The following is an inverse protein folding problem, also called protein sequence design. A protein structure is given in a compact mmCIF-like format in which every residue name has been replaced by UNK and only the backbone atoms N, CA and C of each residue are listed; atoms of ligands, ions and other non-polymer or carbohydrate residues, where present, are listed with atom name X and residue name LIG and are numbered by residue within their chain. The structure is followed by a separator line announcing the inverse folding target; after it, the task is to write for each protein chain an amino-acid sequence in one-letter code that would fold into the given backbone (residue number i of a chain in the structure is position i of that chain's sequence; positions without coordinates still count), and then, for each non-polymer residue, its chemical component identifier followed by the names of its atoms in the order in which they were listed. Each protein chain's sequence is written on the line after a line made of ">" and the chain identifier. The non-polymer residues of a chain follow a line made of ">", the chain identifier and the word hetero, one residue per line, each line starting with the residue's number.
data_IF_832566832086
#
_entry.id   IF_832566832086
#
_cell.length_a   1.000
_cell.length_b   1.000
_cell.length_c   1.000
_cell.angle_alpha   90.00
_cell.angle_beta   90.00
_cell.angle_gamma   90.00
#
_symmetry.space_group_name_H-M   'P 1'
#
loop_
_entity.id
_entity.type
_entity.pdbx_description
1 polymer ?
#
# COMPACT_ATOMS: atom_id res chain seq x y z
N UNK A 1 51.50 4.51 1.50
CA UNK A 1 50.93 5.57 1.64
C UNK A 1 49.79 4.75 1.37
N UNK A 2 48.55 5.22 2.03
CA UNK A 2 47.08 4.79 2.82
C UNK A 2 46.46 5.25 1.77
N UNK A 3 45.40 4.90 0.92
CA UNK A 3 43.81 5.04 0.28
C UNK A 3 42.88 4.14 0.78
N UNK A 4 42.44 4.38 1.88
CA UNK A 4 41.43 3.54 2.49
C UNK A 4 40.27 4.50 1.71
N UNK A 5 39.45 3.66 0.74
CA UNK A 5 38.44 4.22 0.14
C UNK A 5 37.42 3.33 1.08
N UNK A 6 36.82 4.10 2.05
CA UNK A 6 35.43 4.36 2.41
C UNK A 6 34.73 3.74 1.35
N UNK A 7 34.22 2.85 1.13
CA UNK A 7 32.77 2.93 0.19
C UNK A 7 31.80 3.12 1.21
N UNK A 8 31.61 4.36 1.42
CA UNK A 8 30.21 4.58 2.14
C UNK A 8 29.08 3.28 1.61
N UNK A 9 28.70 2.56 2.30
CA UNK A 9 27.25 1.49 2.40
C UNK A 9 26.25 2.56 2.69
N UNK A 10 25.99 3.31 1.36
CA UNK A 10 24.71 3.98 1.24
C UNK A 10 23.91 3.52 1.87
N UNK A 11 22.23 3.65 3.09
CA UNK A 11 22.19 2.70 3.49
C UNK A 11 20.87 2.20 2.07
N UNK A 12 20.96 1.04 1.47
CA UNK A 12 20.04 0.71 0.79
C UNK A 12 18.87 1.04 1.20
N UNK A 13 17.81 2.47 0.64
CA UNK A 13 16.32 2.83 0.97
C UNK A 13 16.01 1.13 0.47
N UNK A 14 15.34 0.80 1.50
CA UNK A 14 14.98 -0.64 2.06
C UNK A 14 13.65 -0.50 1.05
N UNK A 15 13.38 -0.40 -0.27
CA UNK A 15 12.35 -0.79 -1.22
C UNK A 15 11.99 -1.87 -0.93
N UNK A 16 10.38 -1.73 -0.31
CA UNK A 16 9.78 -2.61 -0.28
C UNK A 16 9.03 -3.51 -1.54
N UNK A 17 9.68 -4.68 -1.43
CA UNK A 17 9.33 -5.16 -3.00
C UNK A 17 8.30 -6.03 -3.21
N UNK A 18 7.59 -5.33 -3.84
CA UNK A 18 6.31 -5.73 -4.41
C UNK A 18 6.09 -6.30 -6.08
N UNK A 19 6.03 -7.83 -5.89
CA UNK A 19 5.40 -8.14 -7.12
C UNK A 19 4.95 -6.96 -8.23
N UNK A 20 4.88 -6.89 -9.50
CA UNK A 20 4.08 -6.44 -10.38
C UNK A 20 2.51 -6.69 -10.33
N UNK A 21 2.12 -7.57 -10.04
CA UNK A 21 1.02 -7.73 -10.16
C UNK A 21 0.49 -7.80 -8.24
N UNK A 22 0.93 -8.01 -7.22
CA UNK A 22 0.78 -7.16 -5.99
C UNK A 22 0.83 -5.53 -6.21
N UNK A 23 1.63 -4.58 -6.38
CA UNK A 23 1.68 -3.78 -6.80
C UNK A 23 0.35 -3.16 -7.66
N UNK A 24 -0.11 -3.56 -8.57
CA UNK A 24 -1.41 -3.98 -9.36
C UNK A 24 -2.55 -4.05 -8.67
N UNK A 25 -2.49 -5.04 -7.85
CA UNK A 25 -3.80 -5.13 -6.55
C UNK A 25 -3.85 -4.15 -5.87
N UNK A 26 -2.69 -3.77 -5.09
CA UNK A 26 -2.88 -2.61 -4.29
C UNK A 26 -3.18 -1.33 -4.93
N UNK A 27 -2.88 -1.12 -5.84
CA UNK A 27 -3.19 0.30 -6.55
C UNK A 27 -4.56 0.48 -6.65
N UNK A 28 -5.55 -1.01 -7.30
CA UNK A 28 -6.53 -1.19 -7.21
C UNK A 28 -7.32 -0.96 -5.98
N UNK A 29 -7.01 -1.66 -4.78
CA UNK A 29 -7.73 -1.58 -3.19
C UNK A 29 -7.65 -0.01 -2.99
N UNK A 30 -6.11 0.66 -3.42
CA UNK A 30 -6.47 2.09 -2.88
C UNK A 30 -7.60 3.15 -3.54
N UNK A 31 -8.04 2.54 -5.20
CA UNK A 31 -8.62 3.10 -5.71
C UNK A 31 -9.96 3.20 -5.27
N UNK A 32 -10.27 1.69 -4.64
CA UNK A 32 -11.62 1.79 -3.62
C UNK A 32 -11.80 2.28 -3.20
N UNK A 33 -10.81 2.60 -2.05
CA UNK A 33 -10.65 2.83 -0.58
C UNK A 33 -10.94 4.30 -0.59
N UNK A 34 -10.20 5.53 -1.82
CA UNK A 34 -10.38 6.36 -1.78
C UNK A 34 -11.35 7.09 -3.03
N UNK A 35 -12.57 7.39 -2.83
CA UNK A 35 -13.61 7.58 -3.89
C UNK A 35 -12.80 8.39 -4.88
N UNK A 36 -12.85 8.80 -6.12
CA UNK A 36 -12.20 9.52 -6.73
C UNK A 36 -13.50 10.76 -7.14
N UNK A 37 -13.74 11.71 -6.83
CA UNK A 37 -14.81 12.85 -7.02
C UNK A 37 -14.00 14.01 -8.09
N UNK A 38 -14.81 14.56 -8.62
CA UNK A 38 -14.67 15.67 -9.61
C UNK A 38 -13.77 16.90 -9.11
N UNK A 39 -13.22 17.37 -7.75
CA UNK A 39 -12.44 17.55 -7.07
C UNK A 39 -10.92 16.95 -6.65
N UNK A 40 -11.25 15.16 -6.84
CA UNK A 40 -9.76 14.61 -6.26
C UNK A 40 -9.59 13.88 -7.25
N UNK A 41 -8.66 13.48 -7.81
CA UNK A 41 -7.66 12.77 -8.59
C UNK A 41 -7.85 11.49 -8.77
N UNK A 42 -8.05 9.92 -9.00
CA UNK A 42 -7.80 8.75 -8.27
C UNK A 42 -6.43 8.28 -8.01
N UNK A 43 -6.15 7.75 -6.91
CA UNK A 43 -5.08 7.77 -5.92
C UNK A 43 -3.78 7.31 -6.92
N UNK A 44 -4.63 6.09 -7.70
CA UNK A 44 -3.24 5.31 -8.83
C UNK A 44 -2.63 6.53 -9.64
N UNK A 45 -3.45 8.04 -10.17
CA UNK A 45 -2.89 8.95 -11.16
C UNK A 45 -1.68 9.63 -10.51
N UNK A 46 -1.59 9.37 -8.88
CA UNK A 46 -0.52 10.28 -8.26
C UNK A 46 0.22 9.58 -7.92
N UNK A 47 0.46 8.24 -8.25
CA UNK A 47 1.77 7.42 -8.13
C UNK A 47 2.01 6.91 -6.47
N UNK A 48 0.98 6.89 -5.79
CA UNK A 48 0.98 6.83 -4.57
C UNK A 48 1.97 5.43 -3.97
N UNK A 49 1.55 4.37 -4.53
CA UNK A 49 2.56 3.37 -4.00
C UNK A 49 3.91 3.31 -3.78
N UNK A 50 4.54 4.16 -4.68
CA UNK A 50 5.94 4.12 -3.40
C UNK A 50 5.96 5.03 -2.43
N UNK A 51 5.04 5.72 -2.46
CA UNK A 51 4.87 6.76 -1.02
C UNK A 51 4.00 5.66 0.22
N UNK A 52 3.20 4.99 0.06
CA UNK A 52 2.29 4.42 0.80
C UNK A 52 3.45 3.02 1.11
N UNK A 53 4.09 2.42 0.43
CA UNK A 53 5.53 1.45 0.48
C UNK A 53 6.12 1.89 1.64
N UNK A 54 7.02 3.15 1.25
CA UNK A 54 7.83 3.67 2.22
C UNK A 54 7.07 4.02 3.60
N UNK A 55 6.12 4.47 3.90
CA UNK A 55 5.01 4.56 4.88
C UNK A 55 4.94 3.34 5.54
N UNK A 56 5.23 1.97 4.66
CA UNK A 56 5.13 0.38 5.44
C UNK A 56 6.39 -0.12 6.22
N UNK A 57 7.58 1.11 5.42
CA UNK A 57 9.01 0.33 5.92
C UNK A 57 9.05 0.39 7.73
N UNK A 58 9.40 -0.03 8.80
CA UNK A 58 10.18 0.37 9.72
C UNK A 58 10.93 1.38 9.80
N UNK A 59 10.78 2.47 9.88
CA UNK A 59 11.90 3.53 9.79
C UNK A 59 12.53 3.24 11.49
N UNK A 60 13.48 2.97 11.74
CA UNK A 60 14.25 2.66 12.68
C UNK A 60 14.07 4.21 13.84
N UNK A 61 13.67 5.05 13.60
CA UNK A 61 13.47 6.35 14.73
C UNK A 61 12.11 6.90 14.25
N UNK A 62 11.19 7.26 15.58
CA UNK A 62 9.95 7.47 15.51
C UNK A 62 9.03 7.18 14.96
N UNK A 63 8.25 5.65 15.36
CA UNK A 63 6.67 6.20 14.92
C UNK A 63 6.16 5.08 15.44
N UNK A 64 4.86 6.00 16.38
CA UNK A 64 3.53 5.39 17.46
C UNK A 64 2.55 4.94 16.58
N UNK A 65 2.88 4.57 15.27
CA UNK A 65 1.42 4.35 14.05
C UNK A 65 1.63 2.64 13.61
N UNK A 66 0.47 2.14 13.91
CA UNK A 66 0.24 0.75 13.54
C UNK A 66 0.91 0.27 12.38
N UNK A 67 1.63 -0.63 12.50
CA UNK A 67 2.27 -0.93 11.38
C UNK A 67 2.08 -2.59 10.94
N UNK A 68 1.68 -1.62 9.43
CA UNK A 68 0.91 -2.61 8.25
C UNK A 68 2.18 -3.40 8.20
N UNK A 69 2.27 -4.71 8.35
CA UNK A 69 3.53 -5.61 8.11
C UNK A 69 3.37 -5.68 6.47
N UNK A 70 4.37 -5.68 5.95
CA UNK A 70 4.37 -6.77 4.62
C UNK A 70 4.46 -7.65 4.34
N UNK A 71 4.21 -8.56 4.98
CA UNK A 71 4.00 -10.22 5.39
C UNK A 71 2.78 -9.99 5.14
N UNK A 72 1.76 -9.41 6.22
CA UNK A 72 0.69 -9.55 6.44
C UNK A 72 -0.15 -8.52 5.26
N UNK A 73 0.07 -7.98 4.41
CA UNK A 73 -0.33 -7.48 3.37
C UNK A 73 -0.04 -8.26 2.30
N UNK A 74 0.85 -9.07 2.25
CA UNK A 74 0.91 -9.85 1.31
C UNK A 74 0.17 -10.98 1.29
N UNK A 75 -0.05 -11.13 2.62
CA UNK A 75 -1.16 -12.73 2.81
C UNK A 75 -2.79 -12.14 2.34
N UNK A 76 -3.07 -10.83 2.75
CA UNK A 76 -3.95 -10.01 1.94
C UNK A 76 -4.76 -10.39 0.95
N UNK A 77 -3.53 -9.61 0.61
CA UNK A 77 -3.40 -9.73 -1.25
C UNK A 77 -3.47 -10.45 -1.96
N UNK A 78 -2.92 -12.04 -1.36
CA UNK A 78 -3.22 -13.38 -2.01
C UNK A 78 -4.77 -14.04 -1.52
N UNK A 79 -5.22 -13.98 -0.21
CA UNK A 79 -5.93 -14.06 -0.16
C UNK A 79 -7.45 -13.79 -0.92
N UNK A 80 -7.34 -11.87 -1.08
CA UNK A 80 -8.55 -11.24 -1.96
C UNK A 80 -8.06 -11.56 -3.37
N UNK A 81 -7.01 -12.40 -3.59
CA UNK A 81 -7.05 -13.03 -5.12
C UNK A 81 -7.77 -14.56 -5.10
N UNK A 82 -7.36 -14.98 -4.14
CA UNK A 82 -7.76 -16.68 -4.08
C UNK A 82 -9.44 -16.28 -3.76
N UNK A 83 -10.30 -15.57 -3.27
CA UNK A 83 -11.63 -15.50 -3.10
C UNK A 83 -12.15 -14.73 -4.50
N UNK A 84 -11.35 -13.58 -4.95
CA UNK A 84 -11.68 -12.97 -6.24
C UNK A 84 -11.94 -14.60 -7.24
N UNK A 85 -11.44 -15.67 -7.03
CA UNK A 85 -10.97 -16.38 -8.31
C UNK A 85 -9.64 -16.67 -9.34
N UNK A 86 -8.94 -15.96 -8.65
CA UNK A 86 -7.43 -15.82 -9.35
C UNK A 86 -7.36 -14.27 -9.53
N UNK A 87 -7.70 -13.86 -9.98
CA UNK A 87 -6.89 -12.41 -9.86
C UNK A 87 -8.47 -11.23 -9.63
N UNK A 88 -7.51 -10.34 -8.19
CA UNK A 88 -8.64 -9.70 -8.07
C UNK A 88 -8.86 -8.64 -8.93
N UNK A 89 -8.02 -7.83 -9.55
CA UNK A 89 -8.11 -6.61 -10.43
C UNK A 89 -9.24 -6.92 -11.58
N UNK A 90 -9.15 -8.27 -11.89
CA UNK A 90 -10.11 -8.70 -12.60
C UNK A 90 -11.69 -9.04 -12.80
N UNK A 91 -11.90 -9.33 -11.24
CA UNK A 91 -12.94 -9.48 -10.70
C UNK A 91 -13.63 -8.12 -11.26
N UNK A 92 -15.56 -8.51 -10.76
CA UNK A 92 -16.27 -7.47 -11.36
C UNK A 92 -16.29 -6.81 -10.16
N UNK A 93 -16.60 -5.53 -10.19
CA UNK A 93 -15.98 -4.15 -9.18
C UNK A 93 -17.04 -4.47 -7.92
N UNK A 94 -18.16 -4.66 -8.01
CA UNK A 94 -19.14 -5.57 -6.90
C UNK A 94 -18.81 -6.32 -6.30
N UNK A 95 -17.73 -7.52 -7.12
CA UNK A 95 -17.10 -8.10 -6.19
C UNK A 95 -16.18 -7.97 -5.67
N UNK A 96 -15.45 -7.65 -6.03
CA UNK A 96 -13.91 -6.46 -5.72
C UNK A 96 -14.20 -5.74 -4.02
N UNK A 97 -15.84 -4.93 -4.70
CA UNK A 97 -16.20 -3.81 -2.98
C UNK A 97 -16.62 -5.12 -1.97
N UNK A 98 -17.15 -6.18 -2.62
CA UNK A 98 -18.19 -7.08 -1.52
C UNK A 98 -16.90 -7.67 -1.08
N UNK A 99 -15.65 -7.97 -0.87
CA UNK A 99 -14.27 -8.42 -0.63
C UNK A 99 -13.73 -7.47 0.24
N UNK A 100 -13.73 -6.58 -0.34
CA UNK A 100 -12.97 -5.52 0.90
C UNK A 100 -13.99 -5.37 1.82
N UNK A 101 -15.30 -4.74 1.97
CA UNK A 101 -16.10 -5.54 3.01
C UNK A 101 -16.26 -6.38 3.62
N UNK A 102 -15.70 -7.45 3.33
CA UNK A 102 -15.75 -8.73 3.81
C UNK A 102 -14.10 -8.70 4.60
N UNK A 103 -12.80 -8.35 4.02
CA UNK A 103 -11.67 -8.07 5.05
C UNK A 103 -11.95 -6.64 6.01
N UNK A 104 -12.78 -5.80 5.88
CA UNK A 104 -13.16 -5.05 6.75
C UNK A 104 -13.73 -5.93 8.20
N UNK A 105 -15.01 -6.67 8.20
CA UNK A 105 -15.44 -6.99 8.67
C UNK A 105 -14.53 -8.51 9.59
N UNK A 106 -13.65 -9.32 8.81
CA UNK A 106 -12.98 -10.41 9.40
C UNK A 106 -12.08 -9.45 9.81
N UNK A 107 -11.22 -8.42 9.33
CA UNK A 107 -9.88 -7.92 10.20
C UNK A 107 -10.21 -6.64 10.23
N UNK A 108 -10.77 -5.61 11.27
CA UNK A 108 -11.30 -4.08 10.84
C UNK A 108 -9.88 -3.93 11.57
N UNK A 109 -8.81 -3.77 12.62
CA UNK A 109 -8.09 -3.46 12.28
C UNK A 109 -6.89 -3.32 11.60
N UNK A 110 -6.63 -4.30 10.97
CA UNK A 110 -6.20 -4.26 9.68
C UNK A 110 -6.68 -3.31 8.36
N UNK A 111 -7.80 -3.46 7.97
CA UNK A 111 -9.11 -2.77 7.30
C UNK A 111 -9.15 -1.11 7.41
N UNK A 112 -8.67 -0.91 9.05
CA UNK A 112 -8.59 0.26 9.44
C UNK A 112 -7.09 1.07 9.38
N UNK A 113 -6.36 0.77 9.53
CA UNK A 113 -4.43 0.97 9.59
C UNK A 113 -4.67 0.97 7.66
N UNK A 114 -5.08 0.43 6.93
CA UNK A 114 -5.03 0.28 5.76
C UNK A 114 -5.42 1.37 5.43
N UNK A 115 -6.53 1.82 5.79
CA UNK A 115 -7.50 3.51 5.06
C UNK A 115 -6.75 4.38 5.95
N UNK A 116 -6.47 4.01 7.03
CA UNK A 116 -5.21 5.21 7.53
C UNK A 116 -4.34 5.42 6.64
N UNK A 117 -3.44 4.76 6.56
CA UNK A 117 -2.77 4.75 5.30
C UNK A 117 -2.47 5.66 4.33
N UNK A 118 -3.60 4.40 3.62
CA UNK A 118 -3.78 4.98 1.98
C UNK A 118 -4.04 6.41 2.09
N UNK A 119 -4.35 7.64 3.21
CA UNK A 119 -6.15 8.56 3.28
C UNK A 119 -4.59 9.61 3.65
N UNK A 120 -4.06 8.75 4.39
CA UNK A 120 -2.42 9.80 5.00
C UNK A 120 -1.67 10.05 3.64
N UNK A 121 -1.39 8.82 3.20
CA UNK A 121 -0.27 9.14 1.53
C UNK A 121 -1.22 10.19 0.84
N UNK A 122 -2.31 9.45 0.83
CA UNK A 122 -2.96 10.55 -0.34
C UNK A 122 -3.09 12.47 0.07
N UNK A 123 -3.57 12.40 1.25
CA UNK A 123 -3.53 13.94 1.33
C UNK A 123 -2.55 14.45 1.65
N UNK A 124 -1.43 13.54 1.91
CA UNK A 124 -0.41 14.71 2.18
C UNK A 124 0.43 14.61 0.63
N UNK A 125 0.01 13.60 -0.38
CA UNK A 125 0.32 13.65 -1.45
C UNK A 125 -0.18 15.42 -2.42
N UNK A 126 -1.37 15.45 -2.03
CA UNK A 126 -2.29 16.69 -2.15
C UNK A 126 -1.88 18.21 -1.47
N UNK A 127 -1.18 17.87 -0.39
CA UNK A 127 -1.16 19.26 0.21
C UNK A 127 0.52 19.35 -0.36
N UNK A 128 1.16 18.71 -1.39
CA UNK A 128 2.36 19.32 -1.76
C UNK A 128 2.19 19.44 -3.33
N UNK A 129 1.12 18.80 -3.64
CA UNK A 129 0.63 19.42 -5.62
C UNK A 129 -0.26 20.61 -5.67
#
# INVERSE_FOLDING_TARGET
>A
MRDIFHDVLIPSRRTVDLSGDERCQLNTIIDLLIPADEDFPPPSSLQLIDEFLFHLLPHAANSRTPMLHLQRLRTVLRDLTTFAGGNFCKAPLEKQKALLKHLEMRDPAFFQTLLMLVSHSYYSRLAIS
#
